data_IF_465342054958
#
_entry.id   IF_465342054958
#
_cell.length_a   1.000
_cell.length_b   1.000
_cell.length_c   1.000
_cell.angle_alpha   90.00
_cell.angle_beta   90.00
_cell.angle_gamma   90.00
#
_symmetry.space_group_name_H-M   'P 1'
#
loop_
_entity.id
_entity.type
_entity.pdbx_description
1 polymer ?
#
# COMPACT_ATOMS: atom_id res chain seq x y z
N UNK A 1 29.24 -15.86 -16.82
CA UNK A 1 28.11 -16.38 -16.94
C UNK A 1 27.85 -17.06 -18.50
N UNK A 2 27.60 -18.45 -18.53
CA UNK A 2 26.98 -18.43 -20.30
C UNK A 2 26.03 -17.89 -20.75
N UNK A 3 26.21 -17.63 -22.10
CA UNK A 3 25.36 -17.03 -22.97
C UNK A 3 23.76 -17.41 -23.03
N UNK A 4 23.64 -18.85 -22.41
CA UNK A 4 22.26 -19.36 -21.99
C UNK A 4 21.57 -18.83 -21.08
N UNK A 5 22.38 -18.56 -19.97
CA UNK A 5 21.62 -18.14 -18.86
C UNK A 5 21.23 -16.64 -18.94
N UNK A 6 22.21 -15.74 -19.63
CA UNK A 6 21.59 -14.39 -20.09
C UNK A 6 19.97 -14.41 -20.74
N UNK A 7 20.39 -15.27 -22.10
CA UNK A 7 19.15 -15.36 -22.82
C UNK A 7 17.48 -15.82 -21.69
N UNK A 8 17.73 -17.00 -21.03
CA UNK A 8 16.94 -17.38 -19.91
C UNK A 8 16.39 -16.15 -19.46
N UNK A 9 17.41 -15.24 -18.53
CA UNK A 9 16.85 -14.63 -17.70
C UNK A 9 16.11 -12.93 -18.49
N UNK A 10 16.59 -12.75 -19.59
CA UNK A 10 16.09 -11.89 -20.23
C UNK A 10 14.64 -12.27 -20.57
N UNK A 11 14.67 -13.62 -20.81
CA UNK A 11 13.06 -13.49 -21.29
C UNK A 11 12.22 -13.56 -20.18
N UNK A 12 12.71 -14.12 -19.25
CA UNK A 12 11.94 -13.83 -17.81
C UNK A 12 11.91 -12.44 -17.86
N UNK A 13 12.56 -11.32 -17.53
CA UNK A 13 12.33 -10.17 -17.76
C UNK A 13 11.22 -9.42 -18.64
N UNK A 14 11.24 -9.95 -20.27
CA UNK A 14 10.15 -10.12 -20.86
C UNK A 14 8.97 -10.35 -20.59
N UNK A 15 8.68 -11.25 -20.57
CA UNK A 15 7.80 -12.06 -20.03
C UNK A 15 6.87 -11.29 -18.42
N UNK A 16 7.56 -10.54 -17.54
CA UNK A 16 7.63 -9.96 -16.33
C UNK A 16 6.78 -8.61 -16.70
N UNK A 17 7.91 -7.85 -17.59
CA UNK A 17 7.03 -6.54 -18.03
C UNK A 17 6.19 -6.62 -19.02
N UNK A 18 5.98 -7.51 -19.56
CA UNK A 18 4.49 -7.71 -20.17
C UNK A 18 3.15 -8.71 -19.31
N UNK A 19 3.76 -9.06 -18.64
CA UNK A 19 2.53 -8.89 -17.20
C UNK A 19 2.60 -8.22 -16.48
N UNK A 20 3.11 -6.99 -16.63
CA UNK A 20 3.69 -5.73 -15.46
C UNK A 20 2.31 -4.73 -16.43
N UNK A 21 2.56 -4.70 -17.95
CA UNK A 21 1.94 -4.07 -18.71
C UNK A 21 0.74 -4.53 -19.22
N UNK A 22 -0.12 -6.00 -19.03
CA UNK A 22 -0.79 -6.24 -19.14
C UNK A 22 -1.99 -5.88 -17.37
N UNK A 23 -1.61 -5.93 -16.47
CA UNK A 23 -1.89 -5.72 -15.42
C UNK A 23 -2.36 -4.51 -15.18
N UNK A 24 -1.78 -3.19 -15.60
CA UNK A 24 -1.66 -1.78 -16.13
C UNK A 24 -3.49 -1.37 -16.89
N UNK A 25 -3.26 -2.33 -17.88
CA UNK A 25 -4.28 -2.27 -19.04
C UNK A 25 -5.54 -2.87 -18.34
N UNK A 26 -5.68 -4.04 -17.62
CA UNK A 26 -6.53 -4.29 -16.43
C UNK A 26 -6.99 -3.32 -15.46
N UNK A 27 -6.00 -2.95 -14.72
CA UNK A 27 -6.33 -2.25 -13.95
C UNK A 27 -7.65 -1.55 -13.33
N UNK A 28 -8.44 -1.68 -12.76
CA UNK A 28 -9.46 -1.04 -12.53
C UNK A 28 -9.57 0.51 -12.01
N UNK A 29 -10.34 1.09 -13.30
CA UNK A 29 -10.34 2.81 -12.58
C UNK A 29 -11.59 3.54 -12.35
N UNK A 30 -11.41 5.02 -11.52
CA UNK A 30 -12.42 5.24 -11.08
C UNK A 30 -13.28 5.99 -12.22
N UNK A 31 -14.75 6.46 -12.63
CA UNK A 31 -14.92 6.93 -13.52
C UNK A 31 -14.70 8.38 -13.12
N UNK A 32 -14.48 9.41 -14.48
CA UNK A 32 -14.05 10.68 -14.30
C UNK A 32 -15.52 11.82 -14.01
N UNK A 33 -16.53 11.40 -13.85
CA UNK A 33 -17.67 11.75 -13.17
C UNK A 33 -18.02 10.42 -12.31
N UNK A 34 -18.19 10.65 -10.87
CA UNK A 34 -18.82 9.86 -10.11
C UNK A 34 -20.25 10.00 -9.70
N UNK A 35 -20.92 9.06 -9.58
CA UNK A 35 -22.16 8.82 -8.90
C UNK A 35 -22.09 9.39 -7.58
N UNK A 36 -23.05 10.24 -7.10
CA UNK A 36 -23.54 10.53 -5.74
C UNK A 36 -23.74 9.39 -5.08
N UNK A 37 -22.72 9.15 -4.03
CA UNK A 37 -22.88 8.38 -2.97
C UNK A 37 -24.13 8.20 -2.07
N UNK A 38 -25.38 7.07 -2.21
CA UNK A 38 -26.39 7.31 -1.44
C UNK A 38 -26.23 6.50 -0.01
N UNK A 39 -25.57 6.17 0.34
CA UNK A 39 -25.15 5.12 1.41
C UNK A 39 -24.13 6.14 2.25
N UNK A 40 -24.48 6.14 3.73
CA UNK A 40 -23.33 6.79 4.94
C UNK A 40 -22.09 6.16 4.41
N UNK A 41 -21.04 7.25 4.74
CA UNK A 41 -19.22 6.78 4.60
C UNK A 41 -18.94 7.76 5.77
N UNK A 42 -18.05 6.49 6.82
CA UNK A 42 -17.35 6.41 8.06
C UNK A 42 -15.97 6.67 7.33
N UNK A 43 -15.11 7.78 7.32
CA UNK A 43 -13.67 7.55 7.41
C UNK A 43 -13.06 7.41 8.54
N UNK A 44 -12.29 6.40 8.77
CA UNK A 44 -11.59 6.55 9.75
C UNK A 44 -10.13 6.96 9.93
N UNK A 45 -9.41 7.77 10.22
CA UNK A 45 -7.91 8.30 10.03
C UNK A 45 -7.31 8.29 11.41
N UNK A 46 -6.38 6.90 11.53
CA UNK A 46 -5.51 6.66 12.27
C UNK A 46 -4.51 7.82 12.87
N UNK A 47 -4.19 8.02 13.63
CA UNK A 47 -3.16 9.41 13.78
C UNK A 47 -1.79 9.34 14.89
N UNK A 48 -0.97 9.41 14.80
CA UNK A 48 0.18 9.04 15.99
C UNK A 48 1.76 10.09 15.76
N UNK A 49 1.76 10.79 16.32
CA UNK A 49 2.73 12.26 15.72
C UNK A 49 2.35 12.81 14.19
N UNK A 50 1.56 13.11 13.90
CA UNK A 50 1.10 13.45 12.52
C UNK A 50 1.04 14.59 12.75
N UNK A 51 1.15 15.67 13.74
CA UNK A 51 1.10 17.39 13.65
C UNK A 51 1.26 17.87 12.26
N UNK A 52 2.37 17.55 11.30
CA UNK A 52 2.48 18.43 10.21
C UNK A 52 1.69 17.79 8.87
N UNK A 53 0.73 16.69 9.41
CA UNK A 53 0.19 15.92 7.89
C UNK A 53 -1.10 15.91 8.35
N UNK A 54 -1.82 15.93 9.60
CA UNK A 54 -3.17 15.59 9.93
C UNK A 54 -4.04 16.52 8.95
N UNK A 55 -3.80 17.92 9.73
CA UNK A 55 -4.57 19.14 9.21
C UNK A 55 -4.82 18.96 7.45
N UNK A 56 -3.89 19.04 6.74
CA UNK A 56 -4.39 19.13 5.13
C UNK A 56 -4.90 17.76 4.78
N UNK A 57 -4.78 16.49 5.66
CA UNK A 57 -5.71 15.45 5.40
C UNK A 57 -6.99 15.78 5.53
N UNK A 58 -7.55 16.28 6.99
CA UNK A 58 -8.61 16.47 7.09
C UNK A 58 -9.64 17.36 6.23
N UNK A 59 -8.81 18.72 5.95
CA UNK A 59 -8.83 19.24 4.59
C UNK A 59 -9.22 19.19 3.30
N UNK A 60 -8.51 18.27 2.82
CA UNK A 60 -8.84 17.31 1.84
C UNK A 60 -10.01 16.15 2.04
N UNK A 61 -10.32 15.31 2.85
CA UNK A 61 -11.29 14.91 3.38
C UNK A 61 -12.76 15.54 3.75
N UNK A 62 -12.74 17.01 3.90
CA UNK A 62 -13.78 17.88 4.38
C UNK A 62 -13.96 18.47 2.89
N UNK A 63 -13.19 18.68 2.12
CA UNK A 63 -13.48 18.95 0.47
C UNK A 63 -13.84 17.95 -0.28
N UNK A 64 -14.36 16.66 -0.17
CA UNK A 64 -15.14 15.53 -0.62
C UNK A 64 -16.20 16.08 -1.30
N UNK A 65 -16.49 15.36 -2.41
CA UNK A 65 -18.03 16.14 -3.47
C UNK A 65 -18.60 14.24 -3.19
N UNK A 66 -19.26 14.62 -3.85
CA UNK A 66 -20.60 13.79 -3.78
C UNK A 66 -20.61 12.86 -3.00
N UNK A 67 -20.19 12.93 -1.53
CA UNK A 67 -20.40 12.37 -0.08
C UNK A 67 -21.44 12.89 0.91
N UNK A 68 -22.78 12.89 0.85
CA UNK A 68 -23.77 14.00 1.45
C UNK A 68 -23.74 13.16 3.01
N UNK A 69 -23.65 12.18 3.09
CA UNK A 69 -23.58 11.79 4.68
C UNK A 69 -22.04 11.11 4.71
N UNK A 70 -21.30 11.98 5.15
CA UNK A 70 -19.69 11.86 5.37
C UNK A 70 -19.60 12.32 7.08
N UNK A 71 -18.69 10.95 7.71
CA UNK A 71 -18.25 11.43 9.03
C UNK A 71 -17.04 11.09 8.46
N UNK A 72 -15.89 11.76 9.67
CA UNK A 72 -14.53 11.93 9.59
C UNK A 72 -14.13 11.64 11.19
N UNK A 73 -13.53 10.61 11.68
CA UNK A 73 -13.45 10.08 12.70
C UNK A 73 -11.35 9.88 12.92
N UNK A 74 -10.86 11.06 13.81
CA UNK A 74 -9.48 10.89 13.71
C UNK A 74 -9.55 9.93 14.87
N UNK A 75 -8.75 8.93 14.77
CA UNK A 75 -8.18 8.14 15.97
C UNK A 75 -6.94 8.32 16.21
N UNK A 76 -6.49 8.98 17.38
CA UNK A 76 -5.37 9.63 18.46
C UNK A 76 -4.75 8.28 19.34
N UNK A 77 -3.80 7.54 18.75
CA UNK A 77 -2.98 6.23 18.92
C UNK A 77 -1.89 6.77 20.00
N UNK A 78 -2.53 7.83 21.20
CA UNK A 78 -1.25 8.27 22.14
C UNK A 78 -0.22 8.95 21.57
N UNK A 79 -1.05 9.67 20.55
CA UNK A 79 0.50 11.30 20.10
C UNK A 79 1.03 12.35 21.09
N UNK A 80 2.20 12.32 21.15
CA UNK A 80 2.49 13.16 21.97
C UNK A 80 3.54 14.63 20.99
N UNK A 81 2.95 14.54 20.27
CA UNK A 81 3.19 16.14 19.70
C UNK A 81 1.71 16.60 19.67
N UNK A 82 1.28 17.65 18.97
CA UNK A 82 0.19 18.67 19.08
C UNK A 82 -0.98 17.83 18.13
N UNK A 83 -0.73 16.82 17.59
CA UNK A 83 -1.79 16.22 16.77
C UNK A 83 -2.87 16.52 17.63
N UNK A 84 -3.34 16.02 18.47
CA UNK A 84 -4.86 16.21 19.19
C UNK A 84 -5.38 17.49 19.30
N UNK A 85 -4.31 18.38 19.00
CA UNK A 85 -4.83 19.89 19.28
C UNK A 85 -5.24 20.68 18.02
N UNK A 86 -4.47 20.45 16.50
CA UNK A 86 -4.79 20.57 15.63
C UNK A 86 -5.63 19.84 15.07
N UNK A 87 -6.21 18.56 15.65
CA UNK A 87 -7.94 17.98 15.53
C UNK A 87 -8.95 18.73 16.09
N UNK A 88 -8.58 19.11 17.00
CA UNK A 88 -9.57 19.77 17.89
C UNK A 88 -9.67 21.35 17.47
N UNK A 89 -9.26 21.46 16.73
CA UNK A 89 -9.02 23.04 15.95
C UNK A 89 -9.77 22.95 15.09
N UNK A 90 -10.02 21.99 14.44
CA UNK A 90 -11.38 21.60 13.32
C UNK A 90 -12.91 21.71 13.82
N UNK A 91 -13.53 23.11 13.45
CA UNK A 91 -14.47 23.32 13.90
C UNK A 91 -16.05 22.40 13.36
N UNK A 92 -15.64 21.68 11.83
CA UNK A 92 -16.38 21.06 11.47
C UNK A 92 -17.02 19.75 11.84
N UNK A 93 -18.46 19.64 12.34
CA UNK A 93 -19.02 19.01 13.14
C UNK A 93 -19.28 17.49 12.44
N UNK A 94 -18.87 16.94 11.28
CA UNK A 94 -18.46 15.96 10.48
C UNK A 94 -17.07 15.50 10.83
N UNK A 95 -16.21 16.01 11.97
CA UNK A 95 -14.85 15.06 12.46
C UNK A 95 -15.05 15.09 13.79
N UNK A 96 -14.36 13.88 14.51
CA UNK A 96 -14.79 13.92 15.57
C UNK A 96 -13.32 12.84 16.23
N UNK A 97 -13.27 13.57 17.10
CA UNK A 97 -11.56 12.84 17.58
C UNK A 97 -11.74 11.75 18.72
N UNK A 98 -11.18 10.75 18.75
CA UNK A 98 -11.58 9.80 19.40
C UNK A 98 -9.81 9.54 20.15
N UNK A 99 -10.11 9.73 21.73
CA UNK A 99 -8.30 8.66 22.20
C UNK A 99 -8.49 7.21 22.23
N UNK A 100 -7.21 6.62 21.34
CA UNK A 100 -7.65 5.53 22.06
C UNK A 100 -6.81 4.73 22.89
N UNK A 101 -7.75 3.81 23.61
CA UNK A 101 -6.71 3.58 25.00
C UNK A 101 -5.36 3.14 24.78
N UNK A 102 -4.48 2.65 25.24
CA UNK A 102 -3.27 2.03 24.89
C UNK A 102 -3.57 0.81 24.49
N UNK A 103 -2.64 -0.58 23.12
CA UNK A 103 -3.15 -1.15 22.83
C UNK A 103 -2.95 -2.46 23.39
N UNK A 104 -3.89 -2.95 23.40
CA UNK A 104 -3.81 -4.47 24.48
C UNK A 104 -2.53 -5.58 23.81
N UNK A 105 -2.30 -6.41 24.97
CA UNK A 105 -1.46 -7.49 24.40
C UNK A 105 -1.26 -8.10 22.94
N UNK A 106 -0.64 -7.98 22.63
CA UNK A 106 -0.88 -8.54 21.51
C UNK A 106 -1.22 -7.99 19.90
N UNK A 107 -1.35 -6.52 20.20
CA UNK A 107 -2.49 -5.65 19.37
C UNK A 107 -0.76 -4.90 18.39
N UNK A 108 -1.25 -4.11 17.30
CA UNK A 108 -0.57 -3.58 16.70
C UNK A 108 -0.88 -2.08 17.30
N UNK A 109 -0.64 -0.97 16.92
CA UNK A 109 -1.23 0.48 17.21
C UNK A 109 -2.27 0.96 16.15
N UNK A 110 -1.48 0.46 14.80
CA UNK A 110 -2.37 1.33 13.66
C UNK A 110 -3.82 0.15 13.74
N UNK A 111 -3.66 -1.20 13.98
CA UNK A 111 -4.78 -1.96 13.86
C UNK A 111 -5.31 -2.01 14.55
N UNK A 112 -5.65 -1.49 15.96
CA UNK A 112 -5.75 -1.06 17.22
C UNK A 112 -7.06 0.15 17.18
N UNK A 113 -5.92 1.61 16.71
CA UNK A 113 -6.67 2.93 16.54
C UNK A 113 -7.64 2.71 15.20
N UNK A 114 -7.39 1.94 14.15
CA UNK A 114 -8.50 1.58 13.18
C UNK A 114 -9.60 0.57 13.64
N UNK A 115 -9.89 -0.54 14.43
CA UNK A 115 -10.49 -0.93 15.34
C UNK A 115 -11.40 -0.03 16.44
N UNK A 116 -10.65 0.43 17.22
CA UNK A 116 -11.20 1.54 17.93
C UNK A 116 -11.82 2.90 17.05
N UNK A 117 -11.65 3.32 15.93
CA UNK A 117 -12.41 4.38 15.49
C UNK A 117 -13.58 3.27 14.78
N UNK A 118 -13.75 2.22 14.36
CA UNK A 118 -15.24 1.85 13.96
C UNK A 118 -15.93 1.51 15.23
N UNK A 119 -15.48 1.48 16.05
CA UNK A 119 -16.44 0.89 16.95
C UNK A 119 -16.98 2.13 17.96
N UNK A 120 -16.54 3.32 17.86
CA UNK A 120 -16.73 4.55 18.42
C UNK A 120 -17.78 4.97 17.44
N UNK A 121 -18.61 4.66 16.95
CA UNK A 121 -19.62 5.17 15.66
C UNK A 121 -20.93 3.70 15.56
N UNK A 122 -22.27 4.72 15.54
CA UNK A 122 -23.43 3.72 15.34
C UNK A 122 -22.98 2.61 14.03
N UNK A 123 -23.47 1.21 14.33
CA UNK A 123 -23.30 0.05 13.11
C UNK A 123 -24.63 0.41 12.54
N UNK A 124 -24.63 0.74 10.96
CA UNK A 124 -25.49 0.19 10.42
C UNK A 124 -25.16 -0.55 9.56
N UNK A 125 -26.02 -1.35 8.90
CA UNK A 125 -25.86 -2.28 8.20
C UNK A 125 -25.02 -2.38 6.31
N UNK A 126 -25.53 -0.73 6.47
CA UNK A 126 -25.10 0.18 4.79
C UNK A 126 -24.24 0.76 4.40
N UNK A 127 -23.77 1.07 6.11
CA UNK A 127 -22.22 2.12 6.22
C UNK A 127 -21.09 1.16 5.31
N UNK A 128 -20.42 2.48 4.46
CA UNK A 128 -19.07 2.09 4.02
C UNK A 128 -17.78 2.82 5.10
N UNK A 129 -16.35 1.87 5.19
CA UNK A 129 -16.03 2.25 5.95
C UNK A 129 -14.90 2.66 4.93
N UNK A 130 -14.31 3.93 5.71
CA UNK A 130 -13.04 4.51 4.33
C UNK A 130 -11.63 4.45 5.66
N UNK A 131 -10.76 3.45 5.42
CA UNK A 131 -9.69 4.23 6.10
C UNK A 131 -8.37 4.50 5.37
N UNK A 132 -7.70 5.98 6.28
CA UNK A 132 -6.59 6.76 5.05
C UNK A 132 -5.70 7.25 6.04
N UNK A 133 -4.46 7.30 5.89
CA UNK A 133 -3.84 7.33 6.20
C UNK A 133 -3.27 9.09 6.30
N UNK A 134 -2.56 9.39 7.67
CA UNK A 134 -3.49 10.83 8.11
C UNK A 134 -1.87 11.51 6.98
N UNK A 135 -1.16 11.30 5.92
CA UNK A 135 -0.48 11.27 5.23
C UNK A 135 -0.98 11.95 3.96
N UNK A 136 -1.95 10.82 3.44
CA UNK A 136 -2.61 11.19 2.51
C UNK A 136 -3.31 12.30 1.98
N UNK A 137 -3.68 12.83 0.78
CA UNK A 137 -4.23 13.70 0.18
C UNK A 137 -5.10 13.46 -1.34
N UNK A 138 -6.65 13.28 -0.43
CA UNK A 138 -7.44 12.79 -1.13
C UNK A 138 -7.78 14.28 -1.95
N UNK A 139 -8.20 13.47 -3.41
CA UNK A 139 -9.00 14.88 -4.20
C UNK A 139 -10.53 15.06 -4.19
N UNK A 140 -11.26 16.09 -4.70
CA UNK A 140 -12.32 15.84 -4.18
C UNK A 140 -13.34 14.92 -4.53
N UNK A 141 -13.16 14.03 -5.67
CA UNK A 141 -13.87 13.09 -5.62
C UNK A 141 -13.13 12.07 -5.74
N UNK A 142 -12.37 11.78 -4.91
CA UNK A 142 -11.76 10.35 -4.35
C UNK A 142 -12.82 9.42 -3.80
N UNK A 143 -13.59 10.11 -2.97
CA UNK A 143 -14.08 8.82 -2.00
C UNK A 143 -15.20 8.45 -2.69
N UNK A 144 -16.53 9.44 -3.99
CA UNK A 144 -17.25 8.91 -4.68
C UNK A 144 -16.49 7.72 -5.44
N UNK A 145 -15.52 8.18 -6.65
CA UNK A 145 -14.89 7.54 -7.34
C UNK A 145 -14.19 6.03 -6.90
N UNK A 146 -13.54 6.00 -5.96
CA UNK A 146 -13.54 4.18 -5.10
C UNK A 146 -14.63 3.68 -4.87
N UNK A 147 -15.89 4.19 -4.33
CA UNK A 147 -16.85 3.52 -4.23
C UNK A 147 -17.76 3.23 -5.31
N UNK A 148 -17.67 4.06 -6.44
CA UNK A 148 -18.24 3.59 -7.54
C UNK A 148 -17.86 2.54 -8.69
N UNK A 149 -16.24 2.36 -8.37
CA UNK A 149 -15.68 1.26 -8.52
C UNK A 149 -15.97 -0.07 -8.16
N UNK A 150 -15.95 -0.12 -6.43
CA UNK A 150 -16.93 -0.78 -5.40
C UNK A 150 -17.60 -1.42 -5.76
N UNK A 151 -19.04 -0.98 -5.70
CA UNK A 151 -20.51 -0.61 -6.31
C UNK A 151 -20.64 -1.67 -7.56
N UNK A 152 -20.07 -1.33 -8.91
CA UNK A 152 -19.81 -1.44 -9.82
C UNK A 152 -19.83 -2.57 -10.16
N UNK A 153 -18.52 -3.51 -9.37
CA UNK A 153 -17.77 -4.62 -9.80
C UNK A 153 -18.14 -5.64 -8.26
N UNK A 154 -19.65 -5.21 -7.43
CA UNK A 154 -19.64 -5.96 -6.55
C UNK A 154 -18.67 -6.68 -5.18
N UNK A 155 -17.31 -5.74 -5.11
CA UNK A 155 -16.50 -5.63 -4.54
C UNK A 155 -16.70 -5.65 -3.43
N UNK A 156 -16.23 -6.18 -2.12
CA UNK A 156 -16.35 -5.72 -0.41
C UNK A 156 -14.79 -4.52 0.06
N UNK A 157 -13.96 -4.59 -0.97
CA UNK A 157 -12.74 -4.17 -0.43
C UNK A 157 -12.09 -3.35 -2.07
N UNK A 158 -12.23 -1.98 -2.10
CA UNK A 158 -10.97 -1.70 -2.88
C UNK A 158 -9.74 -1.12 -2.45
N UNK A 159 -8.34 -1.43 -2.73
CA UNK A 159 -7.56 -0.68 -2.36
C UNK A 159 -6.76 0.66 -3.39
N UNK A 160 -7.66 2.01 -3.79
CA UNK A 160 -7.09 3.00 -4.48
C UNK A 160 -5.35 3.22 -3.82
N UNK A 161 -4.88 2.61 -4.90
CA UNK A 161 -3.18 3.01 -4.98
C UNK A 161 -3.00 4.89 -4.69
N UNK A 162 -2.44 5.86 -4.11
CA UNK A 162 -2.52 7.19 -4.48
C UNK A 162 -1.16 7.17 -5.53
N UNK A 163 -1.39 8.22 -5.85
CA UNK A 163 0.22 8.84 -6.64
C UNK A 163 1.24 8.93 -5.64
N UNK A 164 2.28 8.79 -5.67
CA UNK A 164 3.57 8.96 -4.92
C UNK A 164 4.00 10.17 -4.88
N UNK A 165 4.27 10.86 -4.23
CA UNK A 165 5.02 12.44 -4.06
C UNK A 165 6.40 12.10 -3.73
N UNK A 166 7.43 11.50 -4.82
CA UNK A 166 8.75 11.24 -4.56
C UNK A 166 9.88 12.20 -4.99
N UNK A 167 10.16 13.15 -4.37
CA UNK A 167 10.86 14.50 -4.83
C UNK A 167 12.71 14.10 -4.42
N UNK A 168 12.96 13.51 -3.53
CA UNK A 168 14.26 13.09 -3.32
C UNK A 168 14.98 11.56 -4.26
N UNK A 169 16.11 11.44 -4.63
CA UNK A 169 16.76 10.26 -5.54
C UNK A 169 15.98 9.10 -5.17
N UNK A 170 16.17 8.68 -3.97
CA UNK A 170 16.17 7.61 -2.85
C UNK A 170 14.76 7.28 -3.55
N UNK A 171 13.67 7.92 -3.00
CA UNK A 171 12.47 8.02 -2.93
C UNK A 171 11.79 7.22 -4.48
N UNK A 172 12.57 8.11 -5.20
CA UNK A 172 11.98 7.96 -7.07
C UNK A 172 12.60 7.04 -7.15
N UNK A 173 13.78 5.99 -6.69
CA UNK A 173 14.10 4.95 -6.88
C UNK A 173 13.35 3.52 -5.92
N UNK A 174 12.56 4.29 -5.13
CA UNK A 174 12.46 2.60 -3.84
C UNK A 174 10.71 2.95 -4.41
N UNK A 175 9.89 3.75 -3.92
CA UNK A 175 8.77 3.58 -3.73
C UNK A 175 7.91 3.58 -5.08
N UNK A 176 8.25 3.46 -6.35
CA UNK A 176 7.28 3.42 -7.36
C UNK A 176 7.92 1.51 -7.10
N UNK A 177 8.40 0.88 -6.83
CA UNK A 177 8.90 -0.47 -6.61
C UNK A 177 7.79 -1.32 -5.71
N UNK A 178 6.60 -0.41 -5.31
CA UNK A 178 5.95 -1.53 -4.54
C UNK A 178 4.26 -1.57 -5.66
N UNK A 179 4.27 -0.72 -6.02
CA UNK A 179 2.97 -0.78 -7.20
C UNK A 179 3.41 -1.52 -8.84
N UNK A 180 4.83 -1.49 -9.08
CA UNK A 180 5.63 -2.73 -9.93
C UNK A 180 5.73 -3.83 -9.33
N UNK A 181 5.55 -4.02 -8.18
CA UNK A 181 6.32 -5.80 -8.06
C UNK A 181 4.72 -6.43 -7.62
N UNK A 182 3.50 -5.91 -7.17
CA UNK A 182 2.52 -6.55 -7.35
C UNK A 182 2.20 -6.54 -8.86
N UNK A 183 1.99 -5.20 -9.53
CA UNK A 183 1.51 -5.52 -11.03
C UNK A 183 2.55 -6.64 -11.84
N UNK A 184 3.91 -6.74 -11.60
CA UNK A 184 4.73 -8.06 -11.97
C UNK A 184 4.97 -9.28 -11.67
N UNK A 185 4.03 -9.44 -10.40
CA UNK A 185 3.82 -10.73 -9.97
C UNK A 185 2.68 -11.37 -9.27
N UNK A 186 1.33 -10.20 -9.48
CA UNK A 186 0.17 -10.86 -9.11
C UNK A 186 -0.70 -10.88 -10.18
N UNK A 187 -1.29 -11.58 -10.46
CA UNK A 187 -2.85 -11.53 -12.18
C UNK A 187 -3.86 -11.15 -11.33
N UNK A 188 -3.70 -9.51 -11.97
CA UNK A 188 -4.76 -8.81 -10.92
C UNK A 188 -6.26 -9.27 -11.29
N UNK A 189 -7.03 -10.23 -12.48
CA UNK A 189 -7.84 -10.30 -12.82
C UNK A 189 -8.06 -11.94 -12.06
N UNK A 190 -7.44 -12.67 -11.76
CA UNK A 190 -7.81 -13.83 -10.89
C UNK A 190 -7.72 -13.20 -9.53
N UNK A 191 -6.71 -12.47 -9.28
CA UNK A 191 -6.76 -12.08 -8.11
C UNK A 191 -8.22 -11.40 -7.81
N UNK A 192 -9.01 -10.46 -8.67
CA UNK A 192 -10.09 -10.05 -7.86
C UNK A 192 -11.05 -11.30 -7.60
N UNK A 193 -11.24 -12.46 -8.46
CA UNK A 193 -12.15 -13.35 -8.90
C UNK A 193 -12.04 -14.38 -7.88
N UNK A 194 -10.47 -14.81 -7.50
CA UNK A 194 -10.20 -16.11 -6.81
C UNK A 194 -10.58 -15.38 -5.42
N UNK A 195 -10.57 -16.58 -4.50
CA UNK A 195 -11.17 -16.69 -3.11
C UNK A 195 -9.34 -16.68 -1.99
N UNK A 196 -8.24 -17.03 -2.87
CA UNK A 196 -7.44 -17.54 -2.42
C UNK A 196 -6.28 -16.32 -1.73
N UNK A 197 -6.22 -16.45 -0.13
CA UNK A 197 -5.88 -14.98 -0.14
C UNK A 197 -4.29 -14.90 -0.21
N UNK A 198 -3.96 -15.71 -0.87
CA UNK A 198 -2.26 -15.50 -1.62
C UNK A 198 -1.93 -14.67 -2.93
N UNK A 199 -3.41 -14.32 -2.99
CA UNK A 199 -3.91 -13.89 -4.42
C UNK A 199 -3.97 -11.86 -3.68
N UNK A 200 -3.65 -11.52 -2.97
CA UNK A 200 -3.81 -10.69 -2.36
C UNK A 200 -3.01 -9.11 -1.81
N UNK A 201 -3.24 -7.72 -3.09
CA UNK A 201 -2.82 -6.91 -2.67
C UNK A 201 -3.27 -5.92 -2.17
N UNK A 202 -3.27 -4.68 -1.03
CA UNK A 202 -3.41 -3.80 -0.83
C UNK A 202 -2.22 -2.94 -0.47
N UNK A 203 -2.93 -1.35 -0.33
CA UNK A 203 -2.09 -0.69 0.08
C UNK A 203 -3.17 0.40 1.17
N UNK A 204 -2.51 0.04 2.52
CA UNK A 204 -3.03 0.85 3.72
C UNK A 204 -3.48 2.26 3.76
N UNK A 205 -3.10 3.09 2.80
CA UNK A 205 -3.19 4.40 2.77
C UNK A 205 -4.38 4.98 2.40
N UNK A 206 -4.88 4.15 1.57
CA UNK A 206 -6.54 4.03 1.13
C UNK A 206 -7.40 3.27 1.26
N UNK A 207 -8.39 3.01 1.76
CA UNK A 207 -8.80 1.77 1.96
C UNK A 207 -10.51 1.62 1.85
N UNK A 208 -11.60 1.37 0.93
CA UNK A 208 -12.45 1.88 0.90
C UNK A 208 -13.36 0.32 1.19
N UNK A 209 -14.50 0.10 2.34
CA UNK A 209 -14.88 -1.69 2.51
C UNK A 209 -16.44 -1.13 2.56
N UNK A 210 -17.34 -2.31 1.99
CA UNK A 210 -18.46 -2.56 3.05
C UNK A 210 -18.58 -2.90 4.59
N UNK A 211 -19.01 -2.48 4.81
CA UNK A 211 -19.68 -2.86 6.61
C UNK A 211 -19.93 -4.27 6.28
N UNK A 212 -20.41 -5.00 6.14
CA UNK A 212 -20.83 -6.09 5.74
C UNK A 212 -19.36 -6.91 5.47
N UNK A 213 -18.78 -6.78 4.48
CA UNK A 213 -17.70 -7.21 3.80
C UNK A 213 -16.69 -7.40 5.35
N UNK A 214 -16.29 -5.77 6.17
CA UNK A 214 -15.79 -5.91 6.67
C UNK A 214 -15.64 -7.02 8.27
N UNK A 215 -16.93 -6.68 8.72
CA UNK A 215 -17.59 -7.25 9.85
C UNK A 215 -17.30 -8.95 9.84
N UNK A 216 -17.93 -9.12 8.39
CA UNK A 216 -17.39 -10.96 8.08
C UNK A 216 -16.26 -10.99 8.09
N UNK A 217 -15.25 -10.04 8.12
CA UNK A 217 -13.48 -10.48 7.85
C UNK A 217 -13.27 -10.47 9.14
N UNK A 218 -13.90 -10.36 10.42
CA UNK A 218 -13.68 -9.90 11.29
C UNK A 218 -13.01 -8.65 11.79
N UNK A 219 -12.88 -7.51 10.80
CA UNK A 219 -12.33 -6.35 10.58
C UNK A 219 -10.70 -6.22 11.18
N UNK A 220 -10.54 -5.28 11.61
CA UNK A 220 -9.18 -4.96 11.77
C UNK A 220 -8.44 -6.20 13.31
N UNK A 221 -10.05 -6.89 14.38
CA UNK A 221 -9.43 -7.50 15.12
C UNK A 221 -8.68 -8.70 14.59
N UNK A 222 -9.32 -9.13 13.51
CA UNK A 222 -8.79 -10.50 12.61
C UNK A 222 -6.80 -10.05 12.41
N UNK A 223 -6.40 -9.36 12.22
CA UNK A 223 -5.48 -8.12 11.56
C UNK A 223 -4.56 -7.74 12.88
N UNK A 224 -5.04 -7.99 14.10
CA UNK A 224 -4.51 -7.51 15.23
C UNK A 224 -2.70 -7.17 15.49
N UNK A 225 -2.16 -8.20 15.27
CA UNK A 225 -0.79 -8.39 14.98
C UNK A 225 0.58 -7.96 13.76
N UNK A 226 -0.96 -8.45 12.39
CA UNK A 226 -0.28 -7.82 11.20
C UNK A 226 0.56 -6.40 10.97
N UNK A 227 1.64 -6.27 10.52
CA UNK A 227 2.42 -5.44 10.04
C UNK A 227 2.26 -4.90 8.79
N UNK A 228 1.59 -5.42 7.66
CA UNK A 228 1.17 -5.31 6.63
C UNK A 228 -0.32 -5.69 6.92
N UNK A 229 -1.28 -4.65 7.71
CA UNK A 229 -2.92 -5.00 7.89
C UNK A 229 -3.39 -5.00 7.12
N UNK A 230 -3.60 -4.29 5.93
CA UNK A 230 -4.17 -3.94 4.80
C UNK A 230 -3.93 -5.40 3.81
N UNK A 231 -2.95 -5.68 3.63
CA UNK A 231 -3.12 -6.96 2.68
C UNK A 231 -3.74 -7.94 3.62
N UNK A 232 -3.83 -8.08 4.78
CA UNK A 232 -3.77 -9.07 6.28
C UNK A 232 -5.37 -8.45 5.84
N UNK A 233 -6.15 -7.84 6.08
CA UNK A 233 -7.33 -7.52 6.06
C UNK A 233 -8.52 -7.97 4.74
N UNK A 234 -7.17 -7.91 3.53
CA UNK A 234 -7.63 -8.20 2.27
C UNK A 234 -7.59 -9.63 2.26
N UNK A 235 -6.93 -10.48 2.35
CA UNK A 235 -6.92 -11.72 2.96
C UNK A 235 -8.19 -12.27 3.83
N UNK A 236 -8.31 -11.69 4.88
CA UNK A 236 -9.48 -11.94 6.06
C UNK A 236 -10.92 -11.93 4.87
N UNK A 237 -10.67 -10.28 4.39
CA UNK A 237 -12.16 -10.63 3.50
C UNK A 237 -12.31 -11.47 2.46
N UNK A 238 -11.31 -11.81 1.64
CA UNK A 238 -11.00 -13.44 0.90
C UNK A 238 -11.58 -14.99 1.60
N UNK A 239 -10.99 -14.96 2.67
CA UNK A 239 -11.31 -16.18 3.32
C UNK A 239 -12.82 -15.96 4.04
N UNK A 240 -13.30 -15.16 4.08
CA UNK A 240 -14.91 -14.69 4.38
C UNK A 240 -15.32 -15.18 3.04
N UNK A 241 -15.00 -15.10 2.17
CA UNK A 241 -15.65 -15.33 0.79
C UNK A 241 -16.38 -13.67 -0.03
N UNK A 242 -15.60 -12.95 0.59
CA UNK A 242 -15.74 -11.62 -0.30
C UNK A 242 -14.71 -11.67 -1.32
N UNK A 243 -14.67 -10.56 -2.25
CA UNK A 243 -14.06 -9.62 -3.15
C UNK A 243 -13.26 -8.44 -2.79
N UNK A 244 -12.17 -8.39 -3.33
CA UNK A 244 -11.49 -7.10 -3.10
C UNK A 244 -10.03 -7.04 -4.03
N UNK A 245 -9.57 -5.94 -4.62
CA UNK A 245 -8.73 -5.89 -5.38
C UNK A 245 -8.07 -4.50 -5.38
N UNK A 246 -6.55 -4.20 -5.52
CA UNK A 246 -6.00 -3.24 -5.79
C UNK A 246 -6.87 -1.97 -6.86
N UNK A 247 -7.11 -0.65 -7.10
CA UNK A 247 -6.96 -0.04 -8.11
C UNK A 247 -6.15 1.35 -8.33
N UNK A 248 -6.64 1.91 -9.83
CA UNK A 248 -6.03 2.99 -9.85
C UNK A 248 -6.68 4.08 -8.81
N UNK A 249 -5.30 4.25 -8.23
CA UNK A 249 -5.95 5.52 -6.95
C UNK A 249 -5.05 6.88 -7.52
N UNK A 250 -4.56 6.91 -8.34
CA UNK A 250 -3.62 8.08 -9.18
C UNK A 250 -4.55 9.42 -8.94
N UNK A 251 -5.73 9.32 -9.63
CA UNK A 251 -6.59 10.03 -10.38
C UNK A 251 -7.80 10.36 -8.85
N UNK A 252 -7.39 9.71 -7.72
CA UNK A 252 -8.10 9.99 -6.55
C UNK A 252 -7.21 10.58 -5.38
N UNK A 253 -6.02 10.43 -5.02
CA UNK A 253 -5.07 10.74 -3.88
C UNK A 253 -4.11 10.56 -4.60
N UNK A 254 -3.26 11.32 -3.60
CA UNK A 254 -1.62 11.51 -3.26
C UNK A 254 -0.98 11.29 -2.11
N UNK A 255 -0.24 11.04 -2.36
CA UNK A 255 0.76 10.55 -0.52
C UNK A 255 2.42 11.25 -1.22
N UNK A 256 3.14 11.83 -0.19
CA UNK A 256 4.22 12.27 0.67
C UNK A 256 4.61 11.19 1.96
N UNK A 257 4.86 10.19 1.50
CA UNK A 257 4.54 9.20 2.98
C UNK A 257 6.60 9.18 3.19
N UNK A 258 7.63 9.75 2.56
CA UNK A 258 8.56 9.69 3.50
C UNK A 258 8.97 11.49 2.76
N UNK A 259 9.84 12.07 3.47
CA UNK A 259 10.88 12.74 3.68
C UNK A 259 12.46 12.57 3.56
N UNK A 260 12.71 12.14 2.38
CA UNK A 260 14.40 11.93 2.47
C UNK A 260 14.87 10.54 2.66
N UNK A 261 15.88 10.08 2.37
CA UNK A 261 16.49 8.71 2.82
C UNK A 261 16.29 8.07 4.41
N UNK A 262 16.27 9.07 4.92
CA UNK A 262 16.47 7.94 6.34
C UNK A 262 14.92 7.73 7.19
N UNK A 263 13.90 8.86 6.71
CA UNK A 263 12.50 8.44 6.74
C UNK A 263 12.13 7.10 5.71
N UNK A 264 12.38 7.65 4.77
CA UNK A 264 12.05 6.13 3.67
C UNK A 264 12.76 4.71 3.89
N UNK A 265 14.35 4.85 4.22
CA UNK A 265 14.85 3.60 4.78
C UNK A 265 14.33 2.91 6.21
N UNK A 266 13.73 3.73 7.42
CA UNK A 266 13.50 3.12 8.17
C UNK A 266 12.19 3.16 8.25
N UNK A 267 11.05 3.33 7.49
CA UNK A 267 9.99 2.92 6.78
C UNK A 267 9.85 1.72 6.40
N UNK A 268 10.61 1.65 5.20
CA UNK A 268 10.60 0.08 4.43
C UNK A 268 11.29 -0.89 5.53
N UNK A 269 12.21 -0.52 6.15
CA UNK A 269 12.50 -1.66 6.74
C UNK A 269 12.11 -2.36 7.83
N UNK A 270 11.46 -1.26 8.01
CA UNK A 270 9.99 -1.74 9.44
C UNK A 270 9.16 -3.39 8.88
N UNK A 271 9.19 -3.08 7.24
CA UNK A 271 7.86 -4.08 6.70
C UNK A 271 8.26 -4.93 6.13
N UNK A 272 9.32 -4.55 4.92
CA UNK A 272 9.78 -5.34 4.01
C UNK A 272 10.20 -7.24 4.23
N UNK A 273 10.45 -7.49 5.80
CA UNK A 273 10.85 -8.61 6.53
C UNK A 273 8.97 -9.21 6.14
N UNK A 274 8.00 -8.87 6.73
CA UNK A 274 6.76 -9.37 6.67
C UNK A 274 6.18 -9.46 5.44
N UNK A 275 6.37 -8.50 4.14
CA UNK A 275 5.72 -8.32 2.97
C UNK A 275 6.87 -9.42 1.73
N UNK A 276 8.17 -9.69 2.54
CA UNK A 276 8.68 -11.07 1.92
C UNK A 276 8.71 -12.35 2.50
N UNK A 277 6.99 -12.80 3.38
CA UNK A 277 6.82 -13.76 3.68
C UNK A 277 7.47 -14.13 5.08
N UNK A 278 8.09 -13.23 5.99
CA UNK A 278 7.97 -13.14 7.33
C UNK A 278 9.44 -14.28 7.50
N UNK A 279 10.13 -14.74 6.70
CA UNK A 279 11.35 -15.79 6.97
C UNK A 279 12.14 -15.65 5.57
N UNK A 280 13.73 -15.68 6.63
CA UNK A 280 14.83 -15.35 6.06
C UNK A 280 15.13 -15.34 4.78
N UNK A 281 14.85 -16.78 4.84
CA UNK A 281 15.42 -17.75 3.07
C UNK A 281 14.45 -17.02 2.40
N UNK A 282 13.15 -17.30 2.41
CA UNK A 282 12.15 -16.61 1.74
C UNK A 282 12.81 -14.75 1.16
N UNK A 283 13.10 -14.16 1.96
CA UNK A 283 13.61 -12.86 1.84
C UNK A 283 15.22 -13.04 0.57
N UNK A 284 15.98 -13.62 1.15
CA UNK A 284 17.36 -14.40 0.44
C UNK A 284 16.64 -14.74 -0.89
N UNK A 285 15.99 -15.28 -1.12
CA UNK A 285 15.14 -16.37 -2.36
C UNK A 285 14.93 -15.11 -3.43
N UNK A 286 13.62 -14.13 -2.51
CA UNK A 286 12.78 -13.40 -3.51
C UNK A 286 14.01 -11.99 -3.82
N UNK A 287 15.09 -11.64 -3.26
CA UNK A 287 16.29 -10.40 -3.28
C UNK A 287 17.34 -11.64 -4.55
N UNK A 288 17.58 -12.05 -4.31
CA UNK A 288 18.23 -13.39 -5.52
C UNK A 288 17.69 -13.49 -6.52
N UNK A 289 16.12 -13.52 -6.87
CA UNK A 289 15.31 -13.75 -7.88
C UNK A 289 15.34 -12.35 -8.67
N UNK A 290 14.91 -11.13 -7.68
CA UNK A 290 15.08 -9.98 -8.18
C UNK A 290 15.91 -9.48 -8.72
N UNK A 291 17.01 -9.32 -8.09
CA UNK A 291 18.19 -9.24 -8.65
C UNK A 291 19.05 -10.16 -10.61
N UNK A 292 18.61 -11.66 -9.44
CA UNK A 292 19.14 -12.38 -11.42
C UNK A 292 18.33 -11.67 -12.12
N UNK A 293 17.03 -11.43 -12.04
CA UNK A 293 16.26 -11.16 -13.12
C UNK A 293 16.46 -9.37 -14.29
N UNK A 294 16.44 -8.61 -12.92
CA UNK A 294 15.82 -7.55 -12.94
C UNK A 294 17.63 -6.68 -13.16
N UNK A 295 19.16 -6.98 -12.90
CA UNK A 295 20.57 -6.87 -12.38
C UNK A 295 20.96 -7.01 -13.78
N UNK A 296 21.29 -8.83 -13.67
CA UNK A 296 21.98 -9.50 -14.17
C UNK A 296 21.91 -9.15 -15.81
N UNK A 297 20.84 -9.04 -16.61
CA UNK A 297 20.60 -8.74 -17.93
C UNK A 297 21.48 -7.34 -17.96
N UNK A 298 20.93 -6.67 -17.49
CA UNK A 298 21.32 -5.24 -17.30
C UNK A 298 23.44 -4.98 -17.73
N UNK A 299 24.02 -5.83 -16.66
CA UNK A 299 25.16 -6.06 -16.39
C UNK A 299 25.98 -7.06 -17.53
N UNK A 300 25.39 -7.65 -18.01
CA UNK A 300 25.49 -8.59 -19.40
C UNK A 300 25.42 -7.53 -20.32
N UNK A 301 24.14 -6.22 -20.96
CA UNK A 301 24.41 -5.56 -21.80
C UNK A 301 25.65 -4.36 -21.58
N UNK A 302 25.92 -4.11 -20.28
CA UNK A 302 27.53 -3.27 -20.47
C UNK A 302 28.74 -4.09 -21.03
N UNK A 303 28.51 -5.35 -21.06
CA UNK A 303 29.41 -6.34 -21.15
C UNK A 303 29.04 -6.85 -23.24
N UNK A 304 28.28 -5.79 -23.64
CA UNK A 304 28.08 -6.63 -24.87
C UNK A 304 26.86 -7.22 -25.53
N UNK A 305 26.19 -7.69 -24.62
CA UNK A 305 25.56 -9.09 -24.69
C UNK A 305 24.34 -8.25 -25.11
N UNK A 306 23.53 -8.33 -26.15
CA UNK A 306 22.39 -7.96 -27.29
C UNK A 306 21.31 -9.07 -26.03
N UNK A 307 20.90 -9.57 -26.11
CA UNK A 307 19.69 -10.31 -24.65
C UNK A 307 20.22 -9.72 -23.70
N UNK A 308 21.13 -9.40 -23.31
CA UNK A 308 21.20 -8.30 -21.77
C UNK A 308 20.53 -7.03 -22.02
N UNK A 309 20.59 -6.47 -23.02
CA UNK A 309 20.32 -5.41 -23.39
C UNK A 309 18.58 -5.23 -23.85
N UNK A 310 18.12 -6.54 -23.94
CA UNK A 310 16.79 -6.72 -24.50
C UNK A 310 16.34 -6.92 -22.85
N UNK A 311 16.79 -7.80 -22.13
CA UNK A 311 16.26 -7.66 -20.70
C UNK A 311 16.27 -6.39 -19.79
N UNK A 312 17.35 -5.41 -20.09
CA UNK A 312 16.95 -4.04 -19.77
C UNK A 312 16.09 -3.41 -20.32
N UNK A 313 15.97 -3.14 -21.53
CA UNK A 313 14.61 -2.14 -22.59
C UNK A 313 13.64 -3.11 -21.55
N UNK A 314 13.26 -4.31 -21.69
CA UNK A 314 12.19 -5.04 -20.87
C UNK A 314 11.44 -4.81 -19.48
N UNK A 315 12.84 -4.22 -19.01
CA UNK A 315 12.91 -3.78 -17.20
C UNK A 315 12.48 -2.69 -17.28
N UNK A 316 12.68 -1.71 -18.25
CA UNK A 316 12.75 -0.31 -18.24
C UNK A 316 11.22 0.27 -18.60
N UNK A 317 10.89 -0.53 -19.78
CA UNK A 317 9.49 -0.35 -20.54
C UNK A 317 8.31 -1.10 -19.58
N UNK A 318 8.52 -2.22 -18.68
CA UNK A 318 7.74 -2.81 -17.63
C UNK A 318 7.31 -1.57 -16.58
N UNK A 319 8.44 -1.03 -15.86
CA UNK A 319 8.92 0.00 -14.94
C UNK A 319 8.53 1.34 -15.70
N UNK A 320 8.14 1.92 -17.05
CA UNK A 320 7.49 2.90 -17.68
C UNK A 320 5.98 2.50 -17.75
N UNK A 321 5.51 1.48 -17.93
CA UNK A 321 4.21 1.18 -18.05
C UNK A 321 3.57 1.34 -16.45
N UNK A 322 3.86 1.16 -15.62
CA UNK A 322 3.18 0.75 -14.09
C UNK A 322 3.49 2.66 -13.80
N UNK A 323 5.02 3.25 -13.92
CA UNK A 323 4.37 4.64 -13.52
C UNK A 323 3.94 5.55 -14.21
N UNK A 324 3.59 5.12 -15.60
CA UNK A 324 2.33 5.72 -16.38
C UNK A 324 1.08 5.49 -15.67
N UNK A 325 0.79 4.43 -15.36
CA UNK A 325 -0.28 4.01 -14.51
C UNK A 325 -1.00 4.56 -13.50
N UNK A 326 0.49 4.88 -12.84
CA UNK A 326 0.26 5.19 -11.32
C UNK A 326 1.14 6.43 -10.82
N UNK A 327 1.09 7.24 -11.97
CA UNK A 327 0.95 8.62 -11.59
C UNK A 327 2.41 8.92 -11.47
N UNK A 328 3.44 8.10 -11.57
CA UNK A 328 4.77 8.76 -10.93
C UNK A 328 5.67 8.82 -12.06
N UNK A 329 7.34 9.77 -11.69
CA UNK A 329 7.84 9.61 -13.09
C UNK A 329 8.24 8.15 -13.86
N UNK A 330 8.41 8.83 -14.73
CA UNK A 330 8.62 7.72 -15.84
C UNK A 330 10.32 8.30 -16.45
N UNK A 331 10.79 9.32 -16.89
CA UNK A 331 12.07 9.08 -17.30
C UNK A 331 12.83 10.24 -16.11
N UNK A 332 14.02 10.18 -16.27
CA UNK A 332 14.94 8.64 -16.64
C UNK A 332 14.61 7.37 -15.80
N UNK A 333 13.65 7.62 -14.33
CA UNK A 333 13.98 6.85 -13.20
C UNK A 333 13.37 5.20 -14.08
N UNK A 334 12.94 5.21 -15.07
CA UNK A 334 13.08 3.92 -15.84
C UNK A 334 13.78 2.89 -16.27
N UNK A 335 14.78 3.77 -16.55
CA UNK A 335 16.52 3.09 -16.88
C UNK A 335 17.14 2.40 -15.48
N UNK A 336 16.95 3.47 -14.68
CA UNK A 336 17.18 3.23 -13.08
C UNK A 336 16.58 1.95 -12.77
N UNK A 337 16.11 1.27 -12.75
CA UNK A 337 15.14 0.01 -12.40
C UNK A 337 16.23 -1.06 -12.10
N UNK A 338 17.58 -1.50 -12.68
CA UNK A 338 18.22 -2.14 -12.01
C UNK A 338 19.05 -1.26 -10.52
N UNK A 339 19.15 -0.39 -10.50
CA UNK A 339 19.48 0.05 -9.14
C UNK A 339 18.33 0.19 -8.30
N UNK A 340 17.35 0.61 -8.64
CA UNK A 340 15.64 0.66 -7.44
C UNK A 340 16.18 -1.27 -7.31
N UNK A 341 16.33 -1.99 -8.25
CA UNK A 341 16.19 -3.26 -7.65
C UNK A 341 17.29 -3.64 -6.23
N UNK A 342 18.85 -3.12 -6.70
CA UNK A 342 19.76 -3.38 -5.70
C UNK A 342 19.34 -2.60 -3.99
N UNK A 343 18.79 -1.26 -4.39
CA UNK A 343 18.29 -0.74 -3.04
C UNK A 343 17.58 -1.54 -2.80
N UNK A 344 16.48 -1.65 -3.23
CA UNK A 344 15.11 -2.71 -2.27
C UNK A 344 15.95 -3.63 -1.91
N UNK A 345 16.55 -4.71 -2.84
CA UNK A 345 17.18 -5.87 -2.30
C UNK A 345 18.28 -5.50 -0.76
N UNK A 346 18.60 -4.41 -0.13
CA UNK A 346 19.63 -3.79 0.48
C UNK A 346 18.54 -3.55 1.71
N UNK A 347 17.33 -2.83 1.42
CA UNK A 347 16.26 -2.59 2.27
C UNK A 347 15.74 -3.95 2.50
N UNK A 348 15.06 -4.95 2.31
CA UNK A 348 14.82 -6.16 2.41
C UNK A 348 16.04 -7.04 3.64
N UNK A 349 17.38 -6.97 2.78
CA UNK A 349 17.89 -7.58 3.85
C UNK A 349 18.29 -7.05 4.78
N UNK A 350 18.50 -5.94 5.61
CA UNK A 350 18.13 -4.47 6.99
C UNK A 350 16.99 -4.82 7.47
N UNK A 351 16.05 -5.14 6.60
CA UNK A 351 14.60 -5.43 7.48
C UNK A 351 14.52 -6.79 8.28
N UNK A 352 15.33 -8.08 7.24
CA UNK A 352 15.19 -9.08 7.49
C UNK A 352 16.25 -9.12 9.15
N UNK A 353 17.34 -8.58 8.60
CA UNK A 353 18.47 -8.98 10.06
C UNK A 353 18.04 -7.76 10.81
N UNK A 354 17.25 -6.88 11.13
CA UNK A 354 16.40 -5.69 12.18
C UNK A 354 15.64 -6.50 12.85
N UNK A 355 15.06 -7.18 12.49
CA UNK A 355 13.54 -8.44 12.74
C UNK A 355 14.57 -9.45 13.23
N UNK A 356 15.35 -10.01 13.01
CA UNK A 356 16.36 -11.36 14.30
C UNK A 356 17.01 -10.18 14.89
N UNK A 357 17.35 -9.41 15.06
CA UNK A 357 17.90 -8.76 16.44
C UNK A 357 17.16 -7.85 16.93
N UNK A 358 15.60 -8.07 16.91
CA UNK A 358 14.87 -7.29 18.10
C UNK A 358 14.43 -5.72 17.57
N UNK A 359 15.43 -4.88 17.00
CA UNK A 359 15.42 -3.37 16.96
C UNK A 359 14.55 -2.89 16.12
N UNK A 360 13.69 -3.52 15.29
CA UNK A 360 12.57 -2.44 14.39
C UNK A 360 11.80 -2.11 15.35
N UNK A 361 11.25 -0.92 15.26
CA UNK A 361 10.69 -0.27 15.84
C UNK A 361 9.69 1.01 14.81
N UNK A 362 8.38 1.61 15.02
CA UNK A 362 7.82 2.54 14.49
C UNK A 362 7.04 3.12 15.49
N UNK A 363 7.47 4.84 15.10
CA UNK A 363 6.75 5.81 15.98
C UNK A 363 6.89 5.33 17.46
N UNK A 364 7.98 5.60 17.67
CA UNK A 364 8.67 4.80 19.14
C UNK A 364 8.00 3.54 19.99
N UNK A 365 7.62 2.63 18.83
CA UNK A 365 6.69 1.51 19.59
C UNK A 365 8.20 0.38 18.90
N UNK A 366 8.08 -0.54 19.55
CA UNK A 366 8.97 -1.68 19.16
C UNK A 366 7.69 -2.50 18.54
N UNK A 367 8.86 -3.02 17.72
CA UNK A 367 7.69 -4.07 15.98
C UNK A 367 8.08 -5.57 17.26
N UNK A 368 7.01 -6.18 16.97
CA UNK A 368 6.85 -7.70 17.78
C UNK A 368 8.85 -8.47 16.80
N UNK A 369 9.40 -9.01 18.12
CA UNK A 369 10.58 -9.59 17.45
C UNK A 369 10.68 -10.55 16.58
N UNK A 370 11.22 -11.84 16.57
CA UNK A 370 11.52 -12.78 15.95
C UNK A 370 10.66 -14.10 16.23
N UNK A 371 10.71 -13.95 17.60
CA UNK A 371 10.09 -15.05 18.66
C UNK A 371 8.65 -15.04 17.99
N UNK A 372 7.72 -14.03 17.17
CA UNK A 372 6.36 -14.64 16.74
C UNK A 372 6.88 -14.82 15.57
N UNK A 373 6.24 -15.60 15.09
CA UNK A 373 5.86 -16.26 13.46
C UNK A 373 4.53 -15.63 13.11
N UNK A 374 4.06 -15.08 12.34
CA UNK A 374 2.77 -15.21 11.84
C UNK A 374 2.19 -16.49 11.29
N UNK A 375 1.08 -16.67 12.26
CA UNK A 375 0.69 -18.17 12.08
C UNK A 375 -0.20 -18.06 10.36
#
# INVERSE_FOLDING_TARGET
MSGRAVRVLAGLSVAGAAHAALNMALLRRPPADPPVVSRPVTVIVPARDEESQIGGCLAALLDQRGVPDLRVVVVDDESTDATPDVVRAVTDPRVRLVQAPPPPPGWLGKPHACATGVASVEERDDDLLVFVDADVRLFPDAIAGAVAVLERHRLDLVSPWPRPLAHGLAERLVQPLAPWLWATTLPLRLAERSPRPSLAAANGQFLVLTRHGYDRAGGHGAVRDEVLEDIALLRAVKRAGGRGVPIDGSALAACRMYDGWPALRDGYTKSLWAAVGGRPAAALLAAAGLTAVWVVPPLAALRGSRAGLVGWLAGAAGRAAVATATGSRVWPDALAHPLSILVFDALVLRSVAGRRRGTLSWRGRRLPGADRVPR
#
